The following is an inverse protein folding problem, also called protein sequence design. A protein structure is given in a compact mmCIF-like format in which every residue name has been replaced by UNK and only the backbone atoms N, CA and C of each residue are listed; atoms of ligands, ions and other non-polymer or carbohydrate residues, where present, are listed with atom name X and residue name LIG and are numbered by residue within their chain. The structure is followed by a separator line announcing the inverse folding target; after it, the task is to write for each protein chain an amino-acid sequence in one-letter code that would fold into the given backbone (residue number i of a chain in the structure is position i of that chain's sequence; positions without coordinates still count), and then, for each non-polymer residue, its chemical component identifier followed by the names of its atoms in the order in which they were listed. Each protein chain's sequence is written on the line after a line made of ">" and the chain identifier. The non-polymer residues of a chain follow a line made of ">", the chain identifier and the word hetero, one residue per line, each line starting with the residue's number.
data_IF_895319018746
#
_entry.id   IF_895319018746
#
_cell.length_a   1.000
_cell.length_b   1.000
_cell.length_c   1.000
_cell.angle_alpha   90.00
_cell.angle_beta   90.00
_cell.angle_gamma   90.00
#
_symmetry.space_group_name_H-M   'P 1'
#
loop_
_entity.id
_entity.type
_entity.pdbx_description
1 polymer ?
#
# COMPACT_ATOMS: atom_id res chain seq x y z
N UNK A 1 18.63 -14.33 50.57
CA UNK A 1 19.01 -12.96 50.45
C UNK A 1 18.18 -13.15 49.41
N UNK A 2 16.69 -12.84 49.65
CA UNK A 2 14.94 -12.68 49.15
C UNK A 2 15.75 -11.03 47.89
N UNK A 3 15.57 -10.58 46.77
CA UNK A 3 15.04 -9.93 46.41
C UNK A 3 13.56 -9.53 46.17
N UNK A 4 13.63 -8.80 46.44
CA UNK A 4 12.04 -8.23 46.03
C UNK A 4 12.08 -6.92 44.65
N UNK A 5 11.20 -7.71 43.86
CA UNK A 5 10.65 -7.34 42.55
C UNK A 5 9.97 -5.89 42.80
N UNK A 6 10.20 -4.96 43.16
CA UNK A 6 9.22 -3.56 43.23
C UNK A 6 8.80 -2.90 41.82
N UNK A 7 7.40 -3.85 41.79
CA UNK A 7 6.21 -3.62 40.76
C UNK A 7 5.75 -2.12 40.81
N UNK A 8 6.43 -0.80 40.52
CA UNK A 8 5.74 0.54 40.32
C UNK A 8 4.57 0.13 39.32
N UNK A 9 3.35 0.03 39.57
CA UNK A 9 2.60 0.36 39.06
C UNK A 9 2.62 2.12 38.74
N UNK A 10 2.30 2.29 37.22
CA UNK A 10 2.55 4.11 36.55
C UNK A 10 0.68 4.55 37.39
N UNK A 11 1.08 5.49 38.34
CA UNK A 11 -0.26 6.11 38.61
C UNK A 11 -0.21 6.74 37.28
N UNK A 12 -1.97 6.63 37.03
CA UNK A 12 -2.79 7.19 36.02
C UNK A 12 -2.73 8.59 36.39
N UNK A 13 -2.20 9.75 35.54
CA UNK A 13 -2.67 11.02 35.44
C UNK A 13 -4.45 11.10 35.26
N UNK A 14 -4.89 11.67 35.82
CA UNK A 14 -6.43 11.86 35.18
C UNK A 14 -6.29 12.94 35.17
N UNK A 15 -7.07 12.48 33.15
CA UNK A 15 -6.99 13.54 32.59
C UNK A 15 -9.40 13.44 32.57
N UNK A 16 -9.33 15.04 32.56
CA UNK A 16 -11.00 14.95 32.28
C UNK A 16 -11.62 14.27 31.40
N UNK A 17 -12.67 13.39 31.50
CA UNK A 17 -13.64 12.57 30.19
C UNK A 17 -13.46 13.89 29.35
N UNK A 18 -13.00 13.75 28.26
CA UNK A 18 -13.07 13.78 26.79
C UNK A 18 -12.18 14.96 27.04
N UNK A 19 -10.76 14.92 27.71
CA UNK A 19 -9.55 16.16 26.84
C UNK A 19 -8.45 15.36 26.55
N UNK A 20 -8.51 15.13 25.54
CA UNK A 20 -6.86 14.52 24.89
C UNK A 20 -5.91 14.53 25.48
N UNK A 21 -4.71 14.24 25.87
CA UNK A 21 -3.64 14.45 26.53
C UNK A 21 -2.46 15.00 25.28
N UNK A 22 -1.65 15.92 25.55
CA UNK A 22 -0.73 16.09 24.93
C UNK A 22 0.34 15.40 24.28
N UNK A 23 1.03 15.40 23.20
CA UNK A 23 1.61 14.26 22.71
C UNK A 23 3.01 14.40 23.30
N UNK A 24 3.25 15.60 23.35
CA UNK A 24 4.54 15.64 24.86
C UNK A 24 4.12 15.05 26.10
N UNK A 25 3.29 15.40 26.96
CA UNK A 25 2.56 14.61 28.03
C UNK A 25 2.41 12.80 28.04
N UNK A 26 1.97 12.64 26.73
CA UNK A 26 2.29 10.92 26.56
C UNK A 26 3.60 10.72 26.21
N UNK A 27 4.51 11.14 25.95
CA UNK A 27 5.68 10.60 25.59
C UNK A 27 6.71 10.95 26.82
N UNK A 28 6.70 11.74 27.67
CA UNK A 28 7.04 11.51 28.59
C UNK A 28 6.72 10.87 29.88
N UNK A 29 5.10 10.36 30.09
CA UNK A 29 4.42 9.58 30.95
C UNK A 29 4.60 7.87 30.46
N UNK A 30 4.79 8.20 29.02
CA UNK A 30 5.23 6.46 28.63
C UNK A 30 6.96 6.41 29.22
N UNK A 31 7.86 7.57 29.05
CA UNK A 31 8.84 6.81 29.13
C UNK A 31 9.91 6.54 28.15
N UNK A 32 9.03 6.64 26.83
CA UNK A 32 9.70 6.74 25.82
C UNK A 32 10.40 7.62 24.94
N UNK A 33 11.49 7.52 24.12
CA UNK A 33 12.19 8.97 23.70
C UNK A 33 11.48 8.61 22.18
N UNK A 34 11.27 10.08 21.83
CA UNK A 34 10.80 10.58 20.61
C UNK A 34 11.12 10.30 19.19
N UNK A 35 11.39 10.19 17.90
CA UNK A 35 11.97 10.14 16.94
C UNK A 35 10.94 10.25 15.49
N UNK A 36 11.40 11.61 15.07
CA UNK A 36 10.68 11.58 13.75
C UNK A 36 11.28 11.26 12.81
N UNK A 37 10.27 9.80 11.88
CA UNK A 37 10.95 9.20 10.62
C UNK A 37 10.33 9.72 9.43
N UNK A 38 9.15 10.82 9.27
CA UNK A 38 9.27 10.75 7.91
C UNK A 38 7.87 11.94 8.06
N UNK A 39 7.76 12.90 6.87
CA UNK A 39 6.45 13.67 7.04
C UNK A 39 5.66 13.07 5.09
N UNK A 40 4.83 12.98 5.36
CA UNK A 40 4.41 12.66 3.84
C UNK A 40 3.87 14.01 2.83
N UNK A 41 3.84 14.12 2.16
CA UNK A 41 3.86 15.22 1.69
C UNK A 41 2.02 15.78 1.44
N UNK A 42 1.55 16.89 0.91
CA UNK A 42 0.58 17.43 1.18
C UNK A 42 -0.72 16.95 -0.33
N UNK A 43 -1.72 17.18 -0.06
CA UNK A 43 -2.52 17.90 1.23
C UNK A 43 -2.93 16.74 1.94
N UNK A 44 -2.45 15.59 2.13
CA UNK A 44 -2.55 14.54 3.65
C UNK A 44 -1.52 14.63 4.18
N UNK A 45 -0.56 15.57 4.15
CA UNK A 45 0.61 15.79 4.81
C UNK A 45 0.78 15.64 6.38
N UNK A 46 1.72 13.65 6.41
CA UNK A 46 1.16 13.69 8.41
C UNK A 46 2.85 13.85 8.59
N UNK A 47 2.93 13.74 9.80
CA UNK A 47 4.54 13.45 10.44
C UNK A 47 4.26 11.93 11.35
N UNK A 48 5.21 11.24 10.83
CA UNK A 48 4.93 9.77 11.42
C UNK A 48 6.50 10.21 12.47
N UNK A 49 5.89 9.87 13.86
CA UNK A 49 6.65 9.87 15.18
C UNK A 49 6.78 8.82 15.70
N UNK A 50 7.66 8.00 15.87
CA UNK A 50 8.38 6.82 16.78
C UNK A 50 8.68 7.00 17.87
N UNK A 51 7.28 6.53 19.08
CA UNK A 51 8.21 6.21 20.67
C UNK A 51 9.39 4.68 20.48
N UNK A 52 10.05 5.49 20.99
CA UNK A 52 11.22 3.84 20.96
C UNK A 52 11.70 3.75 22.72
N UNK A 53 11.95 2.96 23.12
CA UNK A 53 12.48 2.12 24.47
C UNK A 53 13.36 2.58 24.70
N UNK A 54 14.23 2.97 25.60
CA UNK A 54 15.52 3.73 25.80
C UNK A 54 16.08 2.59 26.38
N UNK A 55 15.54 1.19 26.54
CA UNK A 55 16.16 0.41 27.14
C UNK A 55 16.37 -0.87 26.18
N UNK A 56 15.32 -0.87 25.13
CA UNK A 56 15.72 -1.82 23.90
C UNK A 56 16.08 -1.18 22.68
N UNK A 57 16.35 0.13 22.39
CA UNK A 57 16.85 0.82 21.53
C UNK A 57 15.46 0.55 20.28
N UNK A 58 14.33 -0.01 21.01
CA UNK A 58 13.51 -0.37 19.69
C UNK A 58 11.85 0.37 19.21
N UNK A 59 11.60 1.08 18.62
CA UNK A 59 10.10 1.43 18.50
C UNK A 59 9.18 0.25 19.18
N UNK A 60 8.24 1.60 19.77
CA UNK A 60 7.71 0.07 20.35
C UNK A 60 5.80 1.20 20.14
N UNK A 61 6.14 2.04 19.71
CA UNK A 61 4.43 3.18 19.26
C UNK A 61 4.94 3.79 18.35
N UNK A 62 4.00 4.00 17.41
CA UNK A 62 4.15 4.96 16.31
C UNK A 62 3.13 6.14 16.50
N UNK A 63 3.01 7.68 16.70
CA UNK A 63 2.01 8.61 16.42
C UNK A 63 1.89 8.97 15.18
N UNK A 64 0.61 8.95 14.17
CA UNK A 64 0.62 9.75 13.28
C UNK A 64 -0.15 11.00 13.17
N UNK A 65 0.76 12.04 13.49
CA UNK A 65 0.80 13.53 13.84
C UNK A 65 0.28 13.94 12.54
N UNK A 66 -1.44 14.64 12.25
CA UNK A 66 -1.88 15.34 11.05
C UNK A 66 -0.77 16.14 11.17
N UNK A 67 -0.84 17.51 9.81
CA UNK A 67 0.02 18.54 9.91
C UNK A 67 -1.34 19.65 9.63
N UNK A 68 -2.15 18.90 8.41
CA UNK A 68 -3.65 19.87 7.95
C UNK A 68 -5.02 19.07 8.51
N UNK A 69 -5.90 19.65 8.24
CA UNK A 69 -7.52 19.33 8.59
C UNK A 69 -7.59 17.96 7.48
N UNK A 70 -6.99 18.42 6.37
CA UNK A 70 -6.98 17.35 5.13
C UNK A 70 -6.28 16.22 5.57
N UNK A 71 -5.34 16.37 6.36
CA UNK A 71 -4.73 14.78 7.05
C UNK A 71 -5.10 14.38 8.26
N UNK A 72 -5.96 15.23 9.36
CA UNK A 72 -6.35 14.96 10.17
C UNK A 72 -7.80 13.66 10.34
N UNK A 73 -8.55 13.84 8.87
CA UNK A 73 -9.11 13.08 8.34
C UNK A 73 -9.08 12.00 8.22
N UNK A 74 -7.49 12.37 7.40
CA UNK A 74 -6.97 10.90 6.93
C UNK A 74 -6.76 9.84 7.75
N UNK A 75 -6.06 10.62 9.26
CA UNK A 75 -5.89 9.95 10.28
C UNK A 75 -6.75 9.15 11.07
N UNK A 76 -8.28 9.79 11.02
CA UNK A 76 -9.30 9.33 11.64
C UNK A 76 -9.66 8.18 11.10
N UNK A 77 -9.48 8.32 9.42
CA UNK A 77 -10.45 6.99 8.74
C UNK A 77 -9.10 5.72 8.77
N UNK A 78 -7.81 6.17 8.93
CA UNK A 78 -6.70 5.23 9.10
C UNK A 78 -7.62 4.42 10.54
N UNK A 79 -7.85 4.97 11.58
CA UNK A 79 -7.96 4.93 13.09
C UNK A 79 -8.86 3.60 12.62
N UNK A 80 -10.02 4.27 12.25
CA UNK A 80 -11.41 3.54 11.88
C UNK A 80 -11.07 2.25 10.89
N UNK A 81 -10.02 2.54 10.05
CA UNK A 81 -9.96 1.52 9.29
C UNK A 81 -9.30 0.42 9.92
N UNK A 82 -8.10 0.40 10.99
CA UNK A 82 -7.38 -0.64 11.28
C UNK A 82 -8.27 -1.32 12.64
N UNK A 83 -9.12 -0.14 13.16
CA UNK A 83 -10.32 -1.22 14.13
C UNK A 83 -11.25 -1.83 13.27
N UNK A 84 -12.09 -1.79 12.27
CA UNK A 84 -12.56 -2.41 11.64
C UNK A 84 -11.75 -4.02 10.81
N UNK A 85 -10.58 -3.61 10.05
CA UNK A 85 -9.87 -4.74 9.63
C UNK A 85 -10.04 -5.53 11.08
N UNK A 86 -9.61 -5.37 12.08
CA UNK A 86 -8.76 -6.29 12.95
C UNK A 86 -10.18 -6.89 13.67
N UNK A 87 -11.32 -6.14 13.29
CA UNK A 87 -12.60 -7.21 13.99
C UNK A 87 -12.72 -8.74 12.65
N UNK A 88 -12.22 -8.37 11.32
CA UNK A 88 -12.93 -9.20 10.48
C UNK A 88 -11.78 -10.51 9.92
N UNK A 89 -10.49 -9.84 10.12
CA UNK A 89 -9.43 -10.42 9.81
C UNK A 89 -8.80 -11.34 10.91
N UNK A 90 -8.24 -12.47 10.21
CA UNK A 90 -7.34 -13.70 10.49
C UNK A 90 -6.59 -13.76 11.70
N UNK A 91 -6.35 -14.24 12.86
CA UNK A 91 -4.97 -13.89 13.83
C UNK A 91 -3.99 -13.52 12.92
N UNK A 92 -3.48 -14.49 11.93
CA UNK A 92 -2.40 -14.19 11.06
C UNK A 92 -2.21 -12.81 10.50
N UNK A 93 -2.83 -12.13 10.22
CA UNK A 93 -2.90 -10.86 9.78
C UNK A 93 -3.35 -9.97 10.51
N UNK A 94 -3.96 -10.17 11.57
CA UNK A 94 -3.88 -9.32 12.85
C UNK A 94 -2.71 -8.88 13.60
N UNK A 95 -1.56 -9.92 14.01
CA UNK A 95 -0.78 -10.05 14.60
C UNK A 95 0.32 -9.30 13.54
N UNK A 96 0.00 -8.78 12.58
CA UNK A 96 1.24 -8.20 11.82
C UNK A 96 0.36 -6.35 10.95
N UNK A 97 -0.51 -6.31 11.50
CA UNK A 97 -1.00 -4.42 11.24
C UNK A 97 -0.66 -4.35 12.71
N UNK A 98 -1.13 -2.69 12.56
CA UNK A 98 -0.79 -1.82 13.65
C UNK A 98 -1.75 -2.05 14.39
N UNK A 99 -2.12 -2.25 15.28
CA UNK A 99 -3.08 -1.67 16.69
C UNK A 99 -3.35 -0.12 17.51
N UNK A 100 -4.44 -0.02 17.06
CA UNK A 100 -4.48 1.43 17.95
C UNK A 100 -4.43 1.13 19.61
N UNK A 101 -3.71 1.83 19.79
CA UNK A 101 -3.38 2.17 21.64
C UNK A 101 -3.96 3.17 22.10
N UNK A 102 -3.98 4.52 22.01
CA UNK A 102 -4.27 5.76 22.34
C UNK A 102 -4.89 6.92 20.80
N UNK A 103 -5.50 8.08 21.76
CA UNK A 103 -5.10 9.14 20.66
C UNK A 103 -4.80 10.34 21.73
N UNK A 104 -3.75 11.36 20.94
CA UNK A 104 -3.58 12.12 21.81
C UNK A 104 -3.85 13.61 20.61
N UNK A 105 -3.86 14.50 21.63
CA UNK A 105 -3.35 15.83 20.98
C UNK A 105 -2.51 16.65 20.23
N UNK A 106 -1.91 16.94 19.41
CA UNK A 106 -0.78 18.26 18.94
C UNK A 106 -1.49 19.38 18.12
N UNK A 107 -1.37 20.08 18.46
CA UNK A 107 -1.55 21.80 17.94
C UNK A 107 -3.07 21.63 17.61
N UNK A 108 -3.81 21.00 18.49
CA UNK A 108 -5.20 21.28 18.52
C UNK A 108 -5.88 20.42 17.60
N UNK A 109 -4.87 18.99 16.97
CA UNK A 109 -5.57 17.97 16.19
C UNK A 109 -5.20 16.55 17.06
N UNK A 110 -6.21 16.14 16.67
CA UNK A 110 -6.22 14.58 17.02
C UNK A 110 -5.17 13.66 16.19
N UNK A 111 -4.01 12.95 16.90
CA UNK A 111 -3.36 12.33 16.77
C UNK A 111 -3.20 10.83 16.70
N UNK A 112 -3.60 10.00 16.03
CA UNK A 112 -3.51 8.64 16.44
C UNK A 112 -2.43 7.72 16.79
N UNK A 113 -1.84 7.13 17.96
CA UNK A 113 -1.33 6.28 18.80
C UNK A 113 -1.63 4.90 18.38
N UNK A 114 -0.43 4.19 17.56
CA UNK A 114 -0.43 2.50 17.26
C UNK A 114 0.85 1.62 17.50
N UNK A 115 0.39 0.59 17.48
CA UNK A 115 1.65 -0.01 18.13
C UNK A 115 2.99 0.04 16.69
N UNK A 116 3.85 0.46 17.16
CA UNK A 116 4.99 -0.07 15.89
C UNK A 116 5.28 -0.77 15.95
N UNK A 117 5.07 -1.40 14.20
CA UNK A 117 5.32 -2.96 13.70
C UNK A 117 6.71 -2.85 13.90
N UNK A 118 7.53 -4.20 13.98
CA UNK A 118 8.92 -5.01 13.91
C UNK A 118 8.88 -4.82 12.34
N UNK A 119 10.39 -5.13 11.94
CA UNK A 119 10.70 -5.44 10.38
C UNK A 119 11.56 -3.88 10.23
N UNK A 120 11.76 -4.38 8.64
CA UNK A 120 12.41 -3.43 7.65
C UNK A 120 11.68 -3.38 6.62
N UNK A 121 11.22 -1.98 6.21
CA UNK A 121 10.37 -1.28 4.88
C UNK A 121 11.31 -2.58 3.75
N UNK A 122 10.59 -3.38 3.08
CA UNK A 122 10.89 -3.81 1.79
C UNK A 122 11.14 -3.20 0.36
N UNK A 123 10.70 -1.50 0.89
CA UNK A 123 11.52 -0.65 -0.13
C UNK A 123 13.37 -0.15 0.53
N UNK A 124 13.09 -0.78 1.72
CA UNK A 124 14.98 -0.45 2.17
C UNK A 124 15.35 -1.86 1.38
N UNK A 125 14.62 -2.97 1.41
CA UNK A 125 15.66 -4.03 0.50
C UNK A 125 15.48 -3.64 -0.66
N UNK A 126 14.54 -3.16 -1.35
CA UNK A 126 14.19 -2.87 -2.80
C UNK A 126 15.09 -2.02 -3.60
N UNK A 127 15.97 -1.07 -2.30
CA UNK A 127 16.81 0.12 -3.45
C UNK A 127 18.01 -0.33 -2.85
N UNK A 128 18.40 -1.54 -2.11
CA UNK A 128 19.71 -2.32 -2.12
C UNK A 128 20.22 -2.70 -3.61
N UNK A 129 21.59 -2.52 -3.64
CA UNK A 129 22.67 -2.99 -4.71
C UNK A 129 22.06 -4.22 -5.03
N UNK A 130 21.59 -4.71 -6.67
CA UNK A 130 21.51 -5.64 -7.49
C UNK A 130 20.17 -6.58 -6.60
N UNK A 131 19.39 -5.73 -5.79
CA UNK A 131 18.06 -6.62 -5.33
C UNK A 131 17.09 -6.65 -6.19
N UNK A 132 16.83 -5.94 -7.17
CA UNK A 132 15.92 -6.50 -8.49
C UNK A 132 16.52 -6.33 -9.26
N UNK A 133 17.76 -6.69 -9.16
CA UNK A 133 18.46 -7.63 -10.48
C UNK A 133 18.81 -9.02 -10.34
N UNK A 134 18.04 -9.62 -9.30
CA UNK A 134 18.12 -11.10 -8.50
C UNK A 134 17.15 -11.34 -8.32
N UNK A 135 16.76 -12.39 -9.61
CA UNK A 135 15.82 -13.41 -9.78
C UNK A 135 14.95 -13.80 -8.07
N UNK A 136 16.00 -14.36 -7.31
CA UNK A 136 15.71 -15.28 -6.29
C UNK A 136 14.80 -14.22 -5.31
N UNK A 137 15.84 -13.35 -5.17
CA UNK A 137 14.91 -12.02 -4.08
C UNK A 137 13.84 -11.32 -4.48
N UNK A 138 13.61 -10.98 -5.96
CA UNK A 138 12.41 -10.43 -6.28
C UNK A 138 11.42 -11.82 -6.19
N UNK A 139 11.39 -12.76 -6.08
CA UNK A 139 10.31 -13.47 -5.94
C UNK A 139 9.92 -13.93 -4.45
N UNK A 140 11.16 -14.13 -4.07
CA UNK A 140 11.02 -13.62 -2.19
C UNK A 140 10.02 -12.25 -2.04
N UNK A 141 10.75 -11.84 -2.89
CA UNK A 141 9.52 -10.15 -2.00
C UNK A 141 8.14 -10.84 -2.95
N UNK A 142 7.81 -11.04 -3.62
CA UNK A 142 6.43 -11.67 -4.54
C UNK A 142 5.99 -12.63 -3.52
N UNK A 143 6.58 -13.34 -3.26
CA UNK A 143 6.38 -14.74 -2.65
C UNK A 143 5.10 -14.22 -1.30
N UNK A 144 6.46 -13.54 -0.10
CA UNK A 144 5.86 -13.17 0.81
C UNK A 144 4.53 -12.04 1.11
N UNK A 145 4.59 -11.23 -0.59
CA UNK A 145 3.07 -10.44 -0.42
C UNK A 145 2.04 -11.60 -1.06
N UNK A 146 2.18 -12.73 -1.98
CA UNK A 146 1.36 -13.02 -2.07
C UNK A 146 0.50 -14.08 -1.09
N UNK A 147 1.47 -14.63 -0.18
CA UNK A 147 1.60 -15.84 1.13
C UNK A 147 0.72 -14.74 1.63
N UNK A 148 0.85 -13.45 2.05
CA UNK A 148 -0.24 -12.40 3.26
C UNK A 148 -1.62 -12.26 2.74
N UNK A 149 -1.19 -11.96 1.39
CA UNK A 149 -2.62 -11.26 0.47
C UNK A 149 -3.89 -12.70 0.44
N UNK A 150 -3.20 -13.70 0.53
CA UNK A 150 -4.13 -15.05 0.53
C UNK A 150 -4.89 -15.36 2.32
N UNK A 151 -3.87 -15.04 2.88
CA UNK A 151 -4.63 -15.05 4.53
C UNK A 151 -5.22 -13.94 4.36
N UNK A 152 -5.14 -13.01 4.22
CA UNK A 152 -6.12 -11.68 4.31
C UNK A 152 -7.56 -11.87 3.92
N UNK A 153 -7.50 -12.44 2.43
CA UNK A 153 -8.46 -12.57 1.14
C UNK A 153 -9.28 -13.43 1.47
N UNK A 154 -7.99 -14.37 1.58
CA UNK A 154 -9.06 -15.84 2.22
C UNK A 154 -10.20 -15.87 3.75
N UNK A 155 -9.16 -15.05 4.42
CA UNK A 155 -9.69 -15.13 5.80
C UNK A 155 -10.92 -14.12 6.17
N UNK A 156 -11.18 -13.17 5.17
CA UNK A 156 -12.37 -11.97 4.94
C UNK A 156 -13.19 -12.24 4.01
N UNK A 157 -13.29 -13.29 3.16
CA UNK A 157 -14.17 -13.30 1.92
C UNK A 157 -15.64 -13.54 2.45
N UNK A 158 -16.51 -12.62 1.89
CA UNK A 158 -17.57 -12.32 1.87
C UNK A 158 -18.19 -12.95 0.51
N UNK A 159 -19.83 -12.24 0.37
CA UNK A 159 -20.11 -12.61 -1.30
C UNK A 159 -19.49 -12.29 -2.37
N UNK A 160 -19.28 -13.16 -3.38
CA UNK A 160 -19.11 -12.98 -4.37
C UNK A 160 -20.37 -11.95 -5.07
N UNK A 161 -19.57 -10.91 -5.76
CA UNK A 161 -19.88 -9.90 -7.02
C UNK A 161 -19.39 -9.83 -7.87
N UNK A 162 -19.98 -9.20 -9.18
CA UNK A 162 -19.19 -8.90 -10.29
C UNK A 162 -17.84 -8.00 -10.75
N UNK A 163 -16.85 -8.37 -10.64
CA UNK A 163 -15.39 -7.77 -10.47
C UNK A 163 -15.36 -6.25 -11.26
N UNK A 164 -14.94 -5.46 -10.42
CA UNK A 164 -15.43 -4.06 -10.34
C UNK A 164 -14.16 -3.33 -9.87
N UNK A 165 -13.07 -3.10 -11.54
CA UNK A 165 -12.05 -2.13 -11.13
C UNK A 165 -12.26 -0.61 -11.26
N UNK A 166 -13.52 -0.42 -11.79
CA UNK A 166 -13.54 0.85 -11.91
C UNK A 166 -14.29 1.56 -10.31
N UNK A 167 -14.90 1.46 -10.00
CA UNK A 167 -15.57 2.06 -8.33
C UNK A 167 -15.73 3.12 -8.16
N UNK A 168 -15.73 4.09 -9.52
CA UNK A 168 -15.66 5.51 -9.40
C UNK A 168 -14.74 6.04 -10.16
N UNK A 169 -13.12 4.74 -11.02
CA UNK A 169 -12.38 5.65 -11.24
C UNK A 169 -12.82 6.93 -12.75
N UNK A 170 -13.48 6.11 -13.57
CA UNK A 170 -14.03 7.18 -14.61
C UNK A 170 -14.55 7.88 -14.13
N UNK A 171 -14.94 8.35 -13.30
CA UNK A 171 -16.14 9.90 -13.04
C UNK A 171 -14.03 10.87 -12.29
N UNK A 172 -13.79 10.13 -11.18
CA UNK A 172 -12.72 11.03 -10.85
C UNK A 172 -11.59 11.01 -11.91
N UNK A 173 -11.21 10.49 -12.74
CA UNK A 173 -10.44 10.49 -14.28
C UNK A 173 -11.12 11.88 -14.85
N UNK A 174 -12.26 12.01 -15.01
CA UNK A 174 -13.18 12.98 -15.66
C UNK A 174 -13.09 14.68 -14.62
N UNK A 175 -12.82 14.25 -13.88
CA UNK A 175 -12.77 15.13 -12.82
C UNK A 175 -11.41 15.91 -12.70
N UNK A 176 -10.44 15.70 -12.83
CA UNK A 176 -9.04 15.44 -12.63
C UNK A 176 -8.48 16.02 -13.87
N UNK A 177 -8.94 15.68 -15.18
CA UNK A 177 -8.48 15.65 -16.62
C UNK A 177 -9.57 16.74 -17.43
N UNK A 178 -10.20 17.07 -17.19
CA UNK A 178 -11.13 17.86 -17.95
C UNK A 178 -11.23 18.05 -19.03
N UNK A 179 -10.35 18.99 -19.27
CA UNK A 179 -9.50 19.86 -20.46
C UNK A 179 -9.05 18.48 -21.69
N UNK A 180 -8.86 16.89 -21.70
CA UNK A 180 -8.03 16.44 -22.28
C UNK A 180 -8.92 15.69 -23.61
N UNK A 181 -8.84 16.25 -24.81
CA UNK A 181 -9.44 15.86 -26.03
C UNK A 181 -9.28 14.38 -26.48
N UNK A 182 -8.68 14.00 -25.59
CA UNK A 182 -8.82 12.14 -26.15
C UNK A 182 -9.50 11.76 -25.42
N UNK A 183 -9.79 12.20 -23.78
CA UNK A 183 -10.39 11.55 -23.16
C UNK A 183 -11.19 10.67 -22.82
N UNK A 184 -12.73 11.11 -23.28
CA UNK A 184 -14.14 9.94 -24.09
C UNK A 184 -13.31 8.76 -24.60
N UNK A 185 -12.60 8.51 -25.54
CA UNK A 185 -12.01 7.32 -26.21
C UNK A 185 -11.09 6.83 -25.16
N UNK A 186 -10.49 7.62 -24.40
CA UNK A 186 -9.31 6.79 -23.25
C UNK A 186 -10.68 5.92 -22.01
N UNK A 187 -11.80 6.96 -21.89
CA UNK A 187 -12.70 6.18 -20.87
C UNK A 187 -13.67 4.78 -21.16
N UNK A 188 -13.79 4.76 -22.96
CA UNK A 188 -14.25 4.16 -23.56
C UNK A 188 -13.34 2.52 -23.34
N UNK A 189 -12.15 2.46 -23.49
CA UNK A 189 -11.48 1.77 -23.37
C UNK A 189 -11.20 1.21 -21.94
N UNK A 190 -11.20 1.79 -21.11
CA UNK A 190 -11.32 1.40 -20.47
C UNK A 190 -12.88 0.77 -19.69
N UNK A 191 -13.87 1.29 -19.96
CA UNK A 191 -15.01 1.06 -20.05
C UNK A 191 -15.12 -0.49 -20.45
N UNK A 192 -14.31 -0.97 -21.52
CA UNK A 192 -14.75 -1.75 -22.21
C UNK A 192 -13.71 -3.08 -21.70
N UNK A 193 -12.41 -2.72 -21.24
CA UNK A 193 -11.79 -3.80 -19.69
C UNK A 193 -12.73 -3.93 -18.55
N UNK A 194 -13.13 -2.81 -18.02
CA UNK A 194 -14.18 -3.20 -16.65
C UNK A 194 -15.53 -4.45 -17.31
N UNK A 195 -15.82 -4.03 -18.45
CA UNK A 195 -16.89 -5.18 -19.11
C UNK A 195 -16.38 -6.40 -19.15
N UNK A 196 -14.86 -6.29 -20.17
CA UNK A 196 -14.46 -8.07 -19.82
C UNK A 196 -14.32 -8.66 -18.43
N UNK A 197 -13.57 -8.07 -17.55
CA UNK A 197 -13.27 -8.49 -15.91
C UNK A 197 -14.81 -8.29 -15.51
N UNK A 198 -15.59 -7.27 -15.21
CA UNK A 198 -17.19 -7.81 -15.00
C UNK A 198 -17.80 -8.90 -15.42
N UNK A 199 -17.00 -9.69 -16.10
CA UNK A 199 -17.77 -10.87 -16.72
C UNK A 199 -18.08 -12.29 -15.75
N UNK A 200 -16.58 -11.96 -14.60
CA UNK A 200 -16.38 -13.01 -13.57
C UNK A 200 -16.96 -11.92 -12.58
N UNK A 201 -16.90 -13.31 -11.61
CA UNK A 201 -17.05 -12.57 -10.16
C UNK A 201 -15.86 -12.84 -8.78
N UNK A 202 -15.88 -12.13 -8.36
CA UNK A 202 -14.82 -12.10 -6.87
C UNK A 202 -15.43 -12.24 -5.85
N UNK A 203 -14.96 -12.91 -4.88
CA UNK A 203 -15.63 -12.39 -3.14
C UNK A 203 -14.76 -11.06 -2.96
N UNK A 204 -15.95 -10.29 -2.07
CA UNK A 204 -15.52 -9.28 -1.39
C UNK A 204 -14.87 -9.74 -0.38
N UNK A 205 -13.83 -8.86 -0.54
CA UNK A 205 -12.52 -9.23 0.76
C UNK A 205 -12.41 -7.70 1.71
N UNK A 206 -11.59 -7.86 2.74
CA UNK A 206 -10.84 -6.89 3.49
C UNK A 206 -9.57 -6.68 2.13
N UNK A 207 -9.33 -5.28 1.80
CA UNK A 207 -8.78 -4.50 1.01
C UNK A 207 -7.63 -3.83 1.64
N UNK A 208 -6.40 -3.56 1.16
CA UNK A 208 -5.31 -2.32 1.93
C UNK A 208 -5.79 -1.07 1.33
N UNK A 209 -6.11 -1.42 0.03
CA UNK A 209 -6.49 -0.22 -0.85
C UNK A 209 -5.01 0.72 -1.06
N UNK A 210 -3.79 0.70 -0.61
CA UNK A 210 -2.64 1.45 -0.90
C UNK A 210 -1.36 -0.27 -1.05
N UNK A 211 -1.60 -1.22 -1.33
CA UNK A 211 -0.77 -2.29 -1.19
C UNK A 211 0.64 -1.91 -2.54
N UNK A 212 1.62 -1.55 -1.44
CA UNK A 212 3.15 -1.64 -2.44
C UNK A 212 4.00 -2.35 -1.29
N UNK A 213 5.17 -1.91 -1.73
CA UNK A 213 6.69 -2.26 -0.86
C UNK A 213 6.52 -1.53 0.14
N UNK A 214 6.30 -0.08 -0.08
CA UNK A 214 6.99 1.14 0.92
C UNK A 214 6.07 0.66 2.09
N UNK A 215 4.74 0.24 2.67
CA UNK A 215 3.95 -0.32 3.56
C UNK A 215 4.20 -1.33 4.06
N UNK A 216 5.19 -2.44 3.38
CA UNK A 216 5.44 -3.90 3.99
C UNK A 216 6.79 -4.11 4.71
N UNK A 217 6.94 -3.99 5.60
CA UNK A 217 7.93 -4.66 6.74
C UNK A 217 8.22 -6.18 6.80
N UNK A 218 9.49 -6.01 6.56
CA UNK A 218 9.94 -8.11 6.67
C UNK A 218 11.04 -8.16 7.84
N UNK A 219 10.68 -9.23 8.18
CA UNK A 219 12.27 -9.63 8.97
C UNK A 219 12.66 -10.87 8.14
N UNK A 220 13.75 -11.31 7.35
CA UNK A 220 14.16 -12.09 6.52
C UNK A 220 13.21 -12.05 5.42
N UNK A 221 12.90 -13.06 5.24
CA UNK A 221 11.31 -13.02 4.13
C UNK A 221 9.94 -13.32 4.42
N UNK A 222 9.79 -13.16 5.34
CA UNK A 222 8.39 -13.00 6.51
C UNK A 222 8.18 -11.20 6.38
N UNK A 223 6.77 -11.24 6.28
CA UNK A 223 6.20 -9.62 6.77
C UNK A 223 5.84 -9.94 8.12
N UNK A 224 6.57 -8.79 8.74
CA UNK A 224 5.77 -8.32 10.29
C UNK A 224 5.59 -7.44 10.33
N UNK A 225 4.85 -6.59 9.20
CA UNK A 225 4.35 -5.49 9.16
C UNK A 225 3.53 -5.10 7.72
N UNK A 226 2.52 -4.79 8.08
CA UNK A 226 1.62 -3.57 6.89
C UNK A 226 0.92 -2.83 7.59
N UNK A 227 1.76 -1.56 7.06
CA UNK A 227 0.86 -0.17 7.58
C UNK A 227 0.55 1.17 6.51
N UNK A 228 0.00 1.76 7.02
CA UNK A 228 -0.62 2.85 5.86
C UNK A 228 -2.15 2.28 5.44
N UNK A 229 -3.30 2.51 6.36
CA UNK A 229 -4.49 1.70 6.24
C UNK A 229 -5.41 2.55 6.04
N UNK A 230 -5.33 3.81 5.85
CA UNK A 230 -5.99 4.64 5.63
C UNK A 230 -6.85 4.63 4.70
N UNK A 231 -6.51 3.74 3.48
CA UNK A 231 -7.19 3.48 2.40
C UNK A 231 -7.92 2.55 2.13
N UNK A 232 -8.31 1.86 3.25
CA UNK A 232 -8.36 -0.01 3.42
C UNK A 232 -10.00 -0.03 3.29
N UNK A 233 -10.58 -0.70 3.50
CA UNK A 233 -11.98 -1.64 3.43
C UNK A 233 -12.21 -2.55 3.75
N UNK A 234 -12.80 -3.14 4.92
CA UNK A 234 -13.16 -4.42 4.98
C UNK A 234 -14.09 -5.16 3.96
N UNK A 235 -14.62 -4.57 2.75
CA UNK A 235 -15.21 -5.24 2.21
C UNK A 235 -14.72 -4.38 0.88
N UNK A 236 -13.77 -5.07 0.05
CA UNK A 236 -13.62 -4.25 -1.34
C UNK A 236 -13.31 -5.56 -2.23
N UNK A 237 -12.67 -5.02 -3.68
CA UNK A 237 -12.47 -5.57 -4.63
C UNK A 237 -10.89 -6.21 -4.73
N UNK A 238 -10.53 -7.45 -4.27
CA UNK A 238 -9.58 -8.05 -3.81
C UNK A 238 -8.36 -8.29 -4.91
N UNK A 239 -8.47 -7.62 -6.07
CA UNK A 239 -7.71 -7.48 -7.62
C UNK A 239 -6.90 -6.13 -7.25
N UNK A 240 -7.70 -5.00 -6.36
CA UNK A 240 -6.60 -3.83 -6.36
C UNK A 240 -5.83 -3.57 -5.79
N UNK A 241 -5.47 -4.51 -4.69
CA UNK A 241 -4.15 -4.89 -4.16
C UNK A 241 -3.21 -6.24 -4.49
N UNK A 242 -3.50 -6.63 -5.26
CA UNK A 242 -2.98 -7.71 -6.18
C UNK A 242 -1.83 -6.87 -7.38
N UNK A 243 -3.15 -6.04 -8.02
CA UNK A 243 -2.35 -5.50 -9.08
C UNK A 243 -1.61 -4.04 -8.49
N UNK A 244 -2.07 -3.59 -7.61
CA UNK A 244 -1.20 -2.51 -6.45
C UNK A 244 -0.04 -2.59 -6.31
N UNK A 245 0.16 -3.83 -6.04
CA UNK A 245 1.80 -4.19 -5.73
C UNK A 245 2.19 -4.43 -6.84
N UNK A 246 1.90 -5.62 -8.10
CA UNK A 246 2.86 -5.66 -8.23
C UNK A 246 3.02 -4.67 -9.60
N UNK A 247 2.24 -3.83 -10.06
CA UNK A 247 2.79 -2.37 -10.51
C UNK A 247 3.60 -1.33 -10.22
N UNK A 248 3.52 -0.96 -8.74
CA UNK A 248 4.19 -0.16 -8.00
C UNK A 248 5.45 -0.87 -8.05
N UNK A 249 6.03 -2.24 -7.75
CA UNK A 249 7.02 -2.89 -8.06
C UNK A 249 7.53 -2.92 -9.11
N UNK A 250 7.09 -2.69 -10.30
CA UNK A 250 7.50 -2.76 -11.74
C UNK A 250 7.86 -1.32 -12.26
N UNK A 251 7.36 -0.21 -11.25
CA UNK A 251 7.16 1.44 -11.93
C UNK A 251 8.65 1.59 -11.50
N UNK A 252 9.27 1.45 -9.91
CA UNK A 252 10.60 1.57 -9.70
C UNK A 252 11.52 0.41 -10.37
N UNK A 253 11.50 -0.41 -11.11
CA UNK A 253 12.73 -1.10 -11.42
C UNK A 253 13.84 -0.50 -11.99
N UNK A 254 13.76 0.96 -13.17
CA UNK A 254 14.68 1.59 -13.82
C UNK A 254 15.05 3.21 -12.83
N UNK A 255 14.28 2.92 -11.88
CA UNK A 255 14.48 4.61 -10.65
C UNK A 255 15.92 5.24 -10.52
N UNK A 256 16.89 3.74 -10.52
CA UNK A 256 18.57 3.81 -10.18
C UNK A 256 19.26 3.79 -11.57
N UNK A 257 18.68 4.07 -12.75
CA UNK A 257 18.94 3.79 -13.82
C UNK A 257 19.47 4.71 -14.61
N UNK A 258 20.30 5.20 -15.24
CA UNK A 258 20.65 6.54 -15.94
C UNK A 258 20.01 6.26 -16.96
N UNK A 259 19.57 7.25 -17.51
CA UNK A 259 18.61 7.68 -18.77
C UNK A 259 19.23 6.89 -19.90
N UNK A 260 18.50 6.48 -20.62
CA UNK A 260 18.66 5.10 -21.94
C UNK A 260 19.65 4.14 -21.66
N UNK A 261 19.83 3.86 -20.46
CA UNK A 261 20.80 2.95 -19.98
C UNK A 261 19.80 1.96 -19.92
N UNK A 262 20.69 0.23 -20.14
CA UNK A 262 20.02 -0.82 -19.66
C UNK A 262 19.68 -1.23 -18.15
N UNK A 263 18.71 -1.46 -17.76
CA UNK A 263 18.29 -1.99 -15.97
C UNK A 263 18.75 -3.18 -15.63
N UNK A 264 20.11 -3.08 -14.83
CA UNK A 264 20.46 -4.55 -14.44
C UNK A 264 19.85 -5.21 -13.87
N UNK A 265 20.39 -6.81 -14.24
CA UNK A 265 19.48 -8.17 -14.23
C UNK A 265 17.95 -8.03 -15.13
N UNK A 266 17.84 -7.19 -16.25
CA UNK A 266 16.90 -6.78 -16.89
C UNK A 266 17.13 -6.53 -19.14
N UNK A 267 17.82 -7.79 -18.90
CA UNK A 267 18.39 -7.51 -20.12
C UNK A 267 17.24 -6.67 -21.54
N UNK A 268 16.13 -6.82 -21.18
CA UNK A 268 14.87 -6.38 -22.01
C UNK A 268 14.67 -4.53 -21.92
N UNK A 269 14.90 -4.60 -20.79
CA UNK A 269 14.66 -3.12 -20.30
C UNK A 269 15.71 -2.30 -20.41
N UNK A 270 15.09 -0.88 -20.69
CA UNK A 270 15.86 0.56 -20.66
C UNK A 270 15.28 1.35 -19.83
N UNK A 271 15.96 2.53 -19.15
CA UNK A 271 15.52 3.39 -18.50
C UNK A 271 14.82 4.71 -19.61
N UNK A 272 14.06 4.47 -20.72
CA UNK A 272 13.94 5.46 -21.69
C UNK A 272 13.19 6.74 -21.50
N UNK A 273 12.12 6.22 -20.23
CA UNK A 273 10.90 7.36 -20.07
C UNK A 273 10.17 6.44 -18.81
N UNK A 274 9.37 7.45 -18.34
CA UNK A 274 8.51 7.13 -17.26
C UNK A 274 7.46 5.48 -17.28
N UNK A 275 7.72 5.20 -16.12
CA UNK A 275 6.61 4.30 -16.85
C UNK A 275 7.54 2.06 -17.43
N UNK A 276 8.69 2.73 -18.12
CA UNK A 276 9.70 1.93 -18.92
C UNK A 276 9.42 0.41 -18.39
N UNK A 277 9.22 0.24 -16.68
CA UNK A 277 9.46 -0.77 -15.79
C UNK A 277 8.25 -1.44 -16.03
N UNK A 278 6.99 -0.75 -16.17
CA UNK A 278 5.39 -1.36 -15.94
C UNK A 278 5.81 -2.00 -17.54
N UNK A 279 5.71 -1.04 -18.95
CA UNK A 279 5.68 -1.37 -20.08
C UNK A 279 6.61 -2.92 -20.30
N UNK A 280 7.89 -2.84 -19.68
CA UNK A 280 8.29 -3.91 -19.92
C UNK A 280 7.83 -5.27 -18.99
N UNK A 281 7.24 -4.82 -17.69
CA UNK A 281 6.63 -6.20 -16.74
C UNK A 281 5.42 -6.86 -18.11
N UNK A 282 4.60 -5.65 -18.72
CA UNK A 282 3.36 -6.37 -19.35
C UNK A 282 3.93 -6.93 -20.95
N UNK A 283 4.99 -6.64 -21.53
CA UNK A 283 4.92 -6.40 -22.58
C UNK A 283 6.50 -7.10 -22.82
N UNK A 284 7.23 -7.04 -22.23
CA UNK A 284 8.90 -7.42 -22.29
C UNK A 284 8.99 -9.53 -22.17
N UNK A 285 10.14 -9.83 -21.70
CA UNK A 285 10.47 -10.96 -22.14
C UNK A 285 11.41 -11.47 -20.84
N UNK A 286 11.53 -12.36 -20.33
CA UNK A 286 12.50 -12.60 -19.28
C UNK A 286 11.74 -13.24 -18.14
N UNK A 287 12.33 -13.34 -16.78
CA UNK A 287 12.32 -13.80 -15.58
C UNK A 287 11.57 -12.88 -15.17
N UNK A 288 11.56 -11.41 -15.03
CA UNK A 288 10.56 -10.38 -14.39
C UNK A 288 9.48 -10.33 -15.03
N UNK A 289 9.17 -10.45 -16.05
CA UNK A 289 7.79 -10.02 -17.09
C UNK A 289 7.28 -11.67 -16.60
N UNK A 290 7.29 -12.34 -16.50
CA UNK A 290 7.15 -14.23 -16.10
C UNK A 290 6.82 -14.04 -14.88
N UNK A 291 6.99 -13.47 -13.57
CA UNK A 291 7.09 -13.40 -12.09
C UNK A 291 6.05 -12.56 -12.21
N UNK A 292 6.48 -11.65 -13.04
CA UNK A 292 4.75 -10.74 -12.73
C UNK A 292 3.84 -10.99 -13.32
N UNK A 293 3.53 -11.16 -14.63
CA UNK A 293 2.75 -12.51 -14.50
C UNK A 293 1.73 -13.77 -13.84
N UNK A 294 2.79 -14.18 -13.78
CA UNK A 294 2.76 -15.41 -12.60
C UNK A 294 1.80 -15.17 -11.56
N UNK A 295 2.13 -13.72 -11.23
CA UNK A 295 2.09 -13.61 -9.87
C UNK A 295 0.45 -13.35 -9.60
N UNK A 296 -0.06 -12.33 -10.84
CA UNK A 296 -1.20 -11.52 -11.39
C UNK A 296 -2.12 -13.24 -11.52
N UNK A 297 -2.14 -13.72 -12.50
CA UNK A 297 -2.45 -15.53 -13.04
C UNK A 297 -3.04 -15.93 -11.79
N UNK A 298 -2.16 -16.23 -10.90
CA UNK A 298 -2.07 -16.99 -9.47
C UNK A 298 -3.19 -16.43 -8.25
N UNK A 299 -2.53 -14.94 -8.29
CA UNK A 299 -3.79 -14.17 -7.92
C UNK A 299 -5.10 -13.95 -7.97
N UNK A 300 -5.32 -13.95 -9.68
CA UNK A 300 -6.91 -14.02 -10.33
C UNK A 300 -7.42 -15.68 -9.95
N UNK A 301 -6.91 -16.26 -10.16
CA UNK A 301 -7.73 -17.57 -9.99
C UNK A 301 -7.75 -18.52 -8.71
N UNK A 302 -6.63 -17.56 -7.46
CA UNK A 302 -7.25 -17.92 -6.50
C UNK A 302 -8.42 -16.94 -5.92
N UNK A 303 -8.96 -15.92 -6.88
CA UNK A 303 -10.26 -15.51 -6.24
C UNK A 303 -11.28 -15.80 -7.24
N UNK A 304 -11.06 -16.99 -7.88
CA UNK A 304 -12.14 -17.25 -8.97
C UNK A 304 -12.62 -16.61 -10.03
N UNK A 305 -11.41 -15.75 -10.59
CA UNK A 305 -11.02 -15.21 -11.46
C UNK A 305 -10.54 -15.61 -13.08
N UNK A 306 -10.36 -15.86 -14.40
CA UNK A 306 -9.43 -16.19 -15.12
C UNK A 306 -8.30 -15.92 -14.77
N UNK A 307 -7.30 -16.63 -15.44
CA UNK A 307 -5.27 -16.51 -15.35
C UNK A 307 -5.66 -15.25 -16.67
N UNK A 308 -6.07 -15.77 -17.44
CA UNK A 308 -5.89 -14.99 -18.62
C UNK A 308 -6.62 -13.31 -18.67
N UNK A 309 -7.54 -13.33 -17.22
CA UNK A 309 -7.57 -11.60 -17.23
C UNK A 309 -6.46 -10.70 -16.77
N UNK A 310 -5.27 -11.29 -16.32
CA UNK A 310 -4.32 -10.32 -15.59
C UNK A 310 -3.92 -9.22 -16.36
N UNK A 311 -3.85 -8.84 -17.31
CA UNK A 311 -3.27 -7.87 -18.44
C UNK A 311 -4.75 -7.21 -18.34
N UNK A 312 -5.88 -7.11 -18.34
CA UNK A 312 -7.00 -6.18 -18.22
C UNK A 312 -6.69 -5.65 -16.56
N UNK A 313 -6.89 -6.16 -15.73
CA UNK A 313 -6.48 -6.44 -14.87
C UNK A 313 -5.45 -5.13 -14.20
N UNK A 314 -4.47 -5.45 -14.56
CA UNK A 314 -3.19 -4.42 -14.59
C UNK A 314 -3.51 -3.40 -15.39
N UNK A 315 -3.94 -3.40 -16.24
CA UNK A 315 -4.30 -2.20 -16.85
C UNK A 315 -5.33 -1.06 -16.64
N UNK A 316 -6.59 -1.27 -15.93
CA UNK A 316 -7.46 -1.11 -14.96
C UNK A 316 -6.46 -0.35 -13.82
N UNK A 317 -5.83 -1.06 -13.12
CA UNK A 317 -5.26 -0.61 -12.12
C UNK A 317 -4.33 0.25 -12.57
N UNK A 318 -3.61 0.74 -13.33
CA UNK A 318 -2.80 2.05 -13.51
C UNK A 318 -3.90 3.03 -13.76
N UNK A 319 -5.19 2.82 -14.80
CA UNK A 319 -5.97 3.53 -14.51
C UNK A 319 -6.38 4.11 -13.24
N UNK A 320 -6.63 3.10 -12.14
CA UNK A 320 -7.34 3.44 -10.66
C UNK A 320 -5.67 4.70 -10.01
N UNK A 321 -4.47 4.13 -10.27
CA UNK A 321 -3.76 5.25 -9.89
C UNK A 321 -3.77 6.13 -10.21
N UNK A 322 -4.08 6.39 -11.57
CA UNK A 322 -3.84 7.23 -11.84
C UNK A 322 -4.91 8.41 -11.21
N UNK A 323 -6.68 7.89 -10.94
CA UNK A 323 -7.44 8.46 -10.33
C UNK A 323 -7.52 8.57 -9.20
N UNK A 324 -6.21 7.71 -7.81
CA UNK A 324 -6.49 7.80 -6.68
C UNK A 324 -5.58 8.79 -6.13
N UNK A 325 -4.54 8.70 -6.65
CA UNK A 325 -3.30 9.35 -6.37
C UNK A 325 -3.25 10.61 -5.97
N UNK A 326 -2.86 11.61 -4.85
CA UNK A 326 -2.98 12.95 -4.57
C UNK A 326 -1.80 13.81 -5.81
N UNK A 327 -0.45 13.42 -5.92
CA UNK A 327 0.16 13.56 -6.83
C UNK A 327 -0.43 14.31 -8.13
N UNK A 328 -0.54 15.11 -8.76
CA UNK A 328 -1.03 15.60 -10.20
C UNK A 328 -0.19 15.03 -11.16
N UNK A 329 1.05 15.05 -11.09
CA UNK A 329 2.09 15.01 -12.17
C UNK A 329 1.93 13.28 -11.95
N UNK A 330 1.94 12.80 -10.96
CA UNK A 330 2.06 11.65 -10.56
C UNK A 330 1.08 10.49 -11.43
N UNK A 331 -0.72 11.10 -11.17
CA UNK A 331 -1.74 10.78 -11.70
C UNK A 331 -1.51 10.85 -13.63
N UNK A 332 -0.93 12.12 -13.46
CA UNK A 332 -0.95 12.29 -15.62
C UNK A 332 -0.26 11.76 -16.08
N UNK A 333 1.03 10.77 -15.50
CA UNK A 333 1.84 10.25 -15.75
C UNK A 333 1.45 8.64 -15.49
N UNK A 334 0.60 8.49 -14.92
CA UNK A 334 0.30 7.33 -14.87
C UNK A 334 -0.78 7.21 -15.78
N UNK A 335 -1.71 8.05 -16.33
CA UNK A 335 -2.95 8.53 -17.30
C UNK A 335 -2.55 8.62 -18.76
N UNK A 336 -0.84 8.56 -18.76
CA UNK A 336 -0.40 8.93 -20.22
C UNK A 336 0.05 7.29 -20.34
N UNK A 337 0.40 6.24 -19.14
CA UNK A 337 0.83 5.10 -19.31
C UNK A 337 -0.37 4.39 -19.84
N UNK A 338 -1.26 4.72 -18.83
CA UNK A 338 -2.43 3.65 -19.40
C UNK A 338 -2.83 3.64 -21.34
N UNK A 339 -2.81 5.12 -22.16
CA UNK A 339 -3.10 5.48 -23.17
C UNK A 339 -2.22 4.46 -23.68
N UNK A 340 -0.73 4.76 -23.34
CA UNK A 340 0.28 4.19 -24.16
C UNK A 340 0.32 2.01 -24.46
N UNK A 341 -0.36 1.50 -22.93
CA UNK A 341 -0.63 0.28 -22.98
C UNK A 341 -1.80 0.07 -23.52
N UNK A 342 -3.06 1.06 -23.67
CA UNK A 342 -4.22 1.03 -24.74
C UNK A 342 -3.90 0.67 -25.98
N UNK A 343 -3.11 1.50 -26.73
CA UNK A 343 -2.42 1.46 -28.13
C UNK A 343 -1.76 0.22 -28.60
N UNK A 344 -1.19 0.11 -27.58
CA UNK A 344 0.33 -1.36 -27.92
C UNK A 344 -0.98 -2.81 -27.70
N UNK A 345 -1.87 -3.15 -26.80
CA UNK A 345 -3.17 -4.29 -27.25
C UNK A 345 -3.59 -4.25 -28.68
N UNK A 346 -3.62 -3.19 -29.18
CA UNK A 346 -4.22 -3.03 -30.64
C UNK A 346 -3.29 -3.38 -31.48
N UNK A 347 -2.53 -3.64 -31.61
CA UNK A 347 -1.52 -3.87 -32.90
C UNK A 347 -1.06 -5.44 -32.87
#
# INVERSE_FOLDING_TARGET
>A
LTSAVLTTTPSEPSAKPGELRSLGDFARGSGLQSLVIGISKDPTAKVTVLLVSPVSGRPVLAVKVPTTDVAARAVEAEERALLAIRQVAPRKVVDVIPRVVDAVEFEGRRATVVTAMPGIPMATSYIRRRHTATQALVAADFNAVETWLTELQSGTAGRSARVDMDGGVAARLRERFPDDVRFDADLDQLAEINDRLGRNETPRTAVHGDMWFGNVLLAGTQITGVVDWEASTTLGEPIRDLVRFALMYALFLDRRTRPQRRVAGHPGLRAVRWGAGVEFALDGVGWFPDLFRQFLERGLVRLGAPAASWRDAAVAGIAEVAALTDDHDFARRHFELFRRLCRAGHA
#
